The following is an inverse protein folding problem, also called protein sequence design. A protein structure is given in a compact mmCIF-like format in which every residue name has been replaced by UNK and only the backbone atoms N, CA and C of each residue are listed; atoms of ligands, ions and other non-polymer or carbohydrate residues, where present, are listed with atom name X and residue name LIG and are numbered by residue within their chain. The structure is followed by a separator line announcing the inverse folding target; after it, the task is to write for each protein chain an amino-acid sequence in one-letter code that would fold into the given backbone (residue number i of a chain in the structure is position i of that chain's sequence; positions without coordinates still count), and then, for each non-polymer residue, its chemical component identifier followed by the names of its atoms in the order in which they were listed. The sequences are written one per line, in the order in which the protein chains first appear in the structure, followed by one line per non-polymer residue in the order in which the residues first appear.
data_IF_957707019880
#
_entry.id   IF_957707019880
#
_cell.length_a   1.000
_cell.length_b   1.000
_cell.length_c   1.000
_cell.angle_alpha   90.00
_cell.angle_beta   90.00
_cell.angle_gamma   90.00
#
_symmetry.space_group_name_H-M   'P 1'
#
loop_
_entity.id
_entity.type
_entity.pdbx_description
1 polymer ?
#
# COMPACT_ATOMS: atom_id res chain seq x y z
N UNK A 1 -11.39 2.44 3.31
CA UNK A 1 -10.36 1.66 3.76
C UNK A 1 -8.73 2.83 2.85
N UNK A 2 -9.33 3.45 2.82
CA UNK A 2 -8.86 5.07 2.10
C UNK A 2 -6.87 5.79 2.99
N UNK A 3 -6.91 5.91 3.85
CA UNK A 3 -6.02 5.52 4.77
C UNK A 3 -5.13 4.54 5.01
N UNK A 4 -5.73 3.12 5.20
CA UNK A 4 -4.43 2.48 5.20
C UNK A 4 -4.23 1.95 4.20
N UNK A 5 -4.87 1.53 3.16
CA UNK A 5 -4.49 1.52 1.43
C UNK A 5 -3.63 2.52 0.89
N UNK A 6 -3.64 3.67 1.47
CA UNK A 6 -2.65 4.85 1.22
C UNK A 6 -1.13 4.43 2.12
N UNK A 7 -1.51 4.14 2.89
CA UNK A 7 -0.19 3.76 4.02
C UNK A 7 0.47 2.59 3.01
N UNK A 8 -0.38 1.56 2.88
CA UNK A 8 0.80 0.39 2.70
C UNK A 8 1.24 1.05 1.29
N UNK A 9 1.26 1.71 0.01
CA UNK A 9 1.28 2.21 -0.86
C UNK A 9 2.55 3.27 -0.27
N UNK A 10 2.36 4.15 0.47
CA UNK A 10 3.37 4.77 1.14
C UNK A 10 4.44 4.81 1.14
N UNK A 11 4.53 3.79 1.87
CA UNK A 11 5.56 3.00 2.61
C UNK A 11 6.14 1.62 1.31
N UNK A 12 5.47 1.41 0.48
CA UNK A 12 5.85 0.39 -0.25
C UNK A 12 6.73 1.34 -1.48
N UNK A 13 6.81 2.67 -1.75
CA UNK A 13 7.49 3.18 -2.64
C UNK A 13 8.02 4.48 -2.07
N UNK A 14 8.16 4.57 -0.87
CA UNK A 14 8.97 5.31 -0.29
C UNK A 14 8.52 6.80 -0.27
N UNK A 15 7.25 7.08 -0.39
CA UNK A 15 6.21 8.19 -0.52
C UNK A 15 5.84 8.75 0.95
N UNK A 16 5.79 10.19 1.43
CA UNK A 16 4.93 10.60 2.18
C UNK A 16 3.13 10.36 2.11
N UNK A 17 2.48 10.21 2.90
CA UNK A 17 1.38 10.12 2.67
C UNK A 17 0.42 10.89 1.98
N UNK A 18 0.76 12.23 1.77
CA UNK A 18 0.23 13.06 1.68
C UNK A 18 0.22 13.74 -0.13
N UNK A 19 1.21 12.67 -0.77
CA UNK A 19 1.20 12.43 -2.11
C UNK A 19 0.86 11.24 -2.65
N UNK A 20 0.11 10.34 -1.84
CA UNK A 20 -0.96 9.13 -2.05
C UNK A 20 -2.75 9.93 -2.25
N UNK A 21 -2.68 9.94 -3.79
CA UNK A 21 -4.40 9.73 -3.45
C UNK A 21 -4.99 9.12 -3.76
N UNK A 22 -6.10 8.28 -3.02
CA UNK A 22 -6.76 6.93 -3.14
C UNK A 22 -8.12 7.75 -3.73
N UNK A 23 -8.85 7.16 -4.46
CA UNK A 23 -10.02 7.30 -5.11
C UNK A 23 -11.30 6.66 -3.95
N UNK A 24 -11.90 7.51 -2.99
CA UNK A 24 -12.88 7.13 -2.29
C UNK A 24 -14.11 6.46 -2.99
N UNK A 25 -14.56 6.76 -4.03
CA UNK A 25 -15.60 6.46 -4.35
C UNK A 25 -15.51 5.15 -5.32
N UNK A 26 -15.99 4.03 -5.03
CA UNK A 26 -16.12 2.79 -6.22
C UNK A 26 -16.83 3.07 -7.31
N UNK A 27 -16.60 4.14 -7.56
CA UNK A 27 -17.47 3.61 -9.25
C UNK A 27 -16.77 2.46 -10.16
N UNK A 28 -18.07 1.77 -10.83
CA UNK A 28 -17.92 0.35 -11.28
C UNK A 28 -17.58 0.52 -12.64
N UNK A 29 -17.59 1.96 -13.23
CA UNK A 29 -17.16 2.18 -14.60
C UNK A 29 -15.66 2.61 -14.62
N UNK A 30 -14.65 2.95 -13.27
CA UNK A 30 -12.94 2.99 -13.64
C UNK A 30 -12.37 1.94 -12.36
N UNK A 31 -12.87 1.83 -11.20
CA UNK A 31 -12.66 0.82 -10.32
C UNK A 31 -12.52 -0.67 -10.16
N UNK A 32 -11.38 -1.58 -10.58
CA UNK A 32 -11.22 -2.83 -10.66
C UNK A 32 -11.94 -3.45 -9.38
N UNK A 33 -12.53 -4.51 -10.69
CA UNK A 33 -13.59 -5.17 -9.70
C UNK A 33 -13.19 -5.93 -8.60
N UNK A 34 -13.54 -5.87 -7.35
CA UNK A 34 -13.82 -6.58 -6.18
C UNK A 34 -14.83 -7.00 -5.60
N UNK A 35 -14.89 -7.99 -5.11
CA UNK A 35 -16.43 -9.08 -4.38
C UNK A 35 -16.93 -7.99 -3.12
N UNK A 36 -16.16 -6.76 -2.53
CA UNK A 36 -16.61 -6.16 -1.80
C UNK A 36 -15.66 -5.43 -0.47
N UNK A 37 -16.29 -4.90 0.74
CA UNK A 37 -16.62 -4.82 1.83
C UNK A 37 -17.59 -5.56 2.74
N UNK A 38 -16.27 -7.21 3.60
CA UNK A 38 -17.30 -7.69 4.19
C UNK A 38 -16.48 -8.54 4.96
N UNK A 39 -17.23 -9.10 5.73
CA UNK A 39 -16.17 -10.27 7.08
C UNK A 39 -14.75 -10.07 7.34
N UNK A 40 -14.77 -8.14 7.29
CA UNK A 40 -13.41 -7.88 7.47
C UNK A 40 -12.28 -8.43 6.38
N UNK A 41 -12.63 -8.73 4.93
CA UNK A 41 -11.72 -8.89 4.45
C UNK A 41 -10.56 -7.96 3.54
N UNK A 42 -11.13 -6.24 3.66
CA UNK A 42 -10.10 -5.83 2.69
C UNK A 42 -8.91 -5.54 3.28
N UNK A 43 -8.53 -6.11 4.32
CA UNK A 43 -7.11 -5.61 4.46
C UNK A 43 -6.41 -6.69 4.34
N UNK A 44 -7.00 -8.01 4.43
CA UNK A 44 -5.54 -9.19 3.69
C UNK A 44 -6.35 -9.59 2.07
N UNK A 45 -7.68 -9.26 1.55
CA UNK A 45 -7.66 -9.66 -0.07
C UNK A 45 -7.04 -8.22 -0.72
N UNK A 46 -7.95 -7.29 -0.73
CA UNK A 46 -7.53 -5.73 -1.63
C UNK A 46 -6.34 -5.32 -1.14
N UNK A 47 -6.22 -5.15 0.03
CA UNK A 47 -4.66 -4.36 0.88
C UNK A 47 -4.11 -5.58 0.09
N UNK A 48 -3.83 -6.81 0.01
CA UNK A 48 -2.73 -7.84 -0.52
C UNK A 48 -2.74 -7.41 -2.20
N UNK A 49 -4.12 -7.09 -2.78
CA UNK A 49 -3.69 -6.26 -4.17
C UNK A 49 -3.11 -5.21 -4.63
N UNK A 50 -3.55 -4.54 -3.38
CA UNK A 50 -2.64 -3.16 -3.38
C UNK A 50 -1.38 -2.99 -3.27
N UNK A 51 -1.08 -3.85 -2.25
CA UNK A 51 0.72 -4.05 -2.03
C UNK A 51 1.62 -4.83 -3.38
N UNK A 52 0.75 -5.73 -3.74
CA UNK A 52 1.16 -6.28 -4.65
C UNK A 52 1.60 -5.04 -6.16
N UNK A 53 0.07 -4.36 -6.21
CA UNK A 53 0.19 -2.95 -6.93
C UNK A 53 1.66 -2.15 -6.60
N UNK A 54 1.54 -2.04 -5.53
CA UNK A 54 2.88 -0.92 -5.17
C UNK A 54 3.92 -1.78 -5.37
N UNK A 55 3.94 -2.97 -5.13
CA UNK A 55 6.03 -3.38 -5.84
C UNK A 55 6.25 -3.54 -6.85
N UNK A 56 5.09 -4.18 -7.84
CA UNK A 56 4.96 -4.04 -9.66
C UNK A 56 5.73 -2.35 -10.07
N UNK A 57 4.97 -1.32 -8.89
CA UNK A 57 5.36 -0.22 -9.58
C UNK A 57 6.63 0.59 -9.06
N UNK A 58 6.98 -0.57 -7.72
CA UNK A 58 8.35 -0.22 -7.13
C UNK A 58 9.56 -0.86 -7.94
N UNK A 59 9.17 -1.81 -8.70
CA UNK A 59 10.16 -2.77 -9.52
C UNK A 59 10.44 -2.15 -10.91
N UNK A 60 9.21 -1.44 -11.67
CA UNK A 60 9.36 -0.45 -12.92
C UNK A 60 10.22 0.91 -12.50
N UNK A 61 9.84 1.64 -11.35
CA UNK A 61 10.69 2.60 -10.93
C UNK A 61 12.34 2.19 -10.86
N UNK A 62 12.50 1.02 -10.08
CA UNK A 62 13.99 0.87 -9.65
C UNK A 62 14.90 -0.27 -11.02
N UNK A 63 14.40 -0.71 -11.44
CA UNK A 63 14.78 -1.27 -12.87
C UNK A 63 14.79 0.48 -14.16
N UNK A 64 14.30 1.05 -14.11
CA UNK A 64 14.58 2.13 -15.01
C UNK A 64 15.71 2.98 -14.48
N UNK A 65 15.41 3.52 -13.17
CA UNK A 65 16.42 4.16 -12.28
C UNK A 65 18.13 3.36 -12.30
N UNK A 66 17.87 1.80 -12.56
CA UNK A 66 19.23 1.21 -12.93
C UNK A 66 19.76 1.24 -13.68
N UNK A 67 18.66 2.02 -15.31
CA UNK A 67 18.90 1.51 -16.49
C UNK A 67 20.06 2.97 -16.46
N UNK A 68 19.22 4.00 -15.79
CA UNK A 68 20.01 5.29 -16.00
C UNK A 68 21.00 5.42 -14.68
N UNK A 69 21.41 5.29 -14.37
CA UNK A 69 22.69 5.61 -13.52
C UNK A 69 23.58 4.36 -13.17
N UNK A 70 23.03 3.06 -14.10
CA UNK A 70 24.21 1.65 -14.47
C UNK A 70 24.41 1.22 -13.12
N UNK A 71 23.90 1.08 -11.74
CA UNK A 71 23.92 0.18 -11.08
C UNK A 71 22.71 -0.51 -10.93
N UNK A 72 23.41 -1.32 -10.45
CA UNK A 72 22.51 -3.13 -10.05
C UNK A 72 20.82 -2.77 -9.60
N UNK A 73 19.83 -2.72 -9.92
CA UNK A 73 18.44 -3.24 -9.05
C UNK A 73 18.46 -3.17 -8.08
N UNK A 74 19.38 -4.38 -7.65
CA UNK A 74 19.44 -4.80 -6.02
C UNK A 74 20.02 -4.06 -5.21
N UNK A 75 21.37 -3.35 -5.93
CA UNK A 75 22.11 -1.99 -4.68
C UNK A 75 20.92 -0.92 -5.35
N UNK A 76 19.76 -0.22 -5.27
CA UNK A 76 18.87 0.85 -5.03
C UNK A 76 17.66 0.54 -4.28
N UNK A 77 17.10 1.15 -3.96
CA UNK A 77 16.19 1.49 -2.69
C UNK A 77 15.00 2.56 -2.82
N UNK A 78 14.06 2.26 -2.75
CA UNK A 78 13.37 4.22 -2.33
C UNK A 78 13.38 4.75 -1.32
N UNK A 79 13.53 5.63 -0.81
CA UNK A 79 13.38 6.25 0.26
C UNK A 79 12.43 8.14 0.14
N UNK A 80 12.18 8.17 1.04
CA UNK A 80 12.00 9.66 1.05
C UNK A 80 11.48 10.55 -0.39
N UNK A 81 10.92 10.28 -1.38
CA UNK A 81 10.88 10.47 -2.33
C UNK A 81 12.13 10.41 -3.33
N UNK A 82 13.46 9.66 -3.10
CA UNK A 82 14.49 9.35 -3.69
C UNK A 82 14.71 8.14 -3.92
N UNK A 83 15.90 7.76 -4.84
CA UNK A 83 16.33 6.82 -5.23
C UNK A 83 17.72 6.62 -4.56
N UNK A 84 17.68 5.77 -3.99
CA UNK A 84 19.37 5.32 -2.91
C UNK A 84 20.05 4.06 -3.02
N UNK A 85 21.14 4.28 -3.34
CA UNK A 85 21.91 3.40 -3.29
C UNK A 85 22.08 2.87 -1.69
N UNK A 86 22.10 1.68 -1.83
CA UNK A 86 21.61 0.96 -0.59
C UNK A 86 23.57 0.57 0.10
N UNK A 87 24.29 0.38 0.05
CA UNK A 87 25.69 0.34 0.28
C UNK A 87 25.90 1.68 0.96
N UNK A 88 26.19 2.60 0.03
CA UNK A 88 26.74 4.06 0.78
C UNK A 88 25.26 4.55 1.40
N UNK A 89 23.92 4.51 1.32
CA UNK A 89 23.60 5.37 1.42
C UNK A 89 22.81 7.11 1.01
N UNK A 90 24.08 6.70 -0.57
CA UNK A 90 23.80 7.78 -1.28
C UNK A 90 22.66 8.24 -2.36
N UNK A 91 21.85 9.48 -2.39
CA UNK A 91 20.76 10.34 -3.13
C UNK A 91 21.26 9.65 -4.87
N UNK A 92 20.50 8.74 -5.18
CA UNK A 92 21.17 8.81 -6.58
C UNK A 92 20.39 9.95 -7.66
N UNK A 93 19.13 9.85 -7.81
CA UNK A 93 18.73 10.90 -8.12
C UNK A 93 16.78 10.47 -7.50
N UNK A 94 16.05 11.73 -7.51
CA UNK A 94 14.80 11.68 -7.23
C UNK A 94 13.91 10.88 -7.97
N UNK A 95 12.72 10.60 -7.34
CA UNK A 95 11.61 9.68 -7.83
C UNK A 95 10.76 10.49 -8.88
N UNK A 96 10.84 11.64 -8.92
CA UNK A 96 10.24 13.07 -9.42
C UNK A 96 10.76 12.81 -10.97
N UNK A 97 12.23 12.95 -10.94
CA UNK A 97 13.39 12.58 -12.53
C UNK A 97 12.80 11.58 -13.03
N UNK A 98 12.77 10.41 -12.01
CA UNK A 98 12.66 8.79 -12.49
C UNK A 98 10.60 8.90 -13.12
N UNK A 99 10.12 9.80 -12.99
CA UNK A 99 8.44 9.28 -13.58
C UNK A 99 8.88 10.59 -14.16
N UNK A 100 9.32 11.79 -14.25
CA UNK A 100 9.27 12.50 -15.55
C UNK A 100 10.11 11.86 -17.00
N UNK A 101 11.18 11.46 -16.45
CA UNK A 101 11.84 10.87 -18.02
C UNK A 101 11.28 9.78 -18.27
N UNK A 102 10.49 8.60 -17.43
CA UNK A 102 10.38 7.62 -17.94
C UNK A 102 9.05 7.71 -18.85
N UNK A 103 8.03 8.95 -18.74
CA UNK A 103 7.20 9.44 -20.24
C UNK A 103 7.91 10.25 -21.09
N UNK A 104 9.04 10.55 -21.04
CA UNK A 104 9.74 11.97 -22.02
C UNK A 104 10.69 11.07 -22.63
N UNK A 105 11.37 10.36 -22.10
CA UNK A 105 12.72 9.36 -22.87
C UNK A 105 12.36 8.75 -24.19
N UNK A 106 13.36 9.42 -25.25
CA UNK A 106 12.58 8.83 -26.63
C UNK A 106 12.53 7.67 -27.18
N UNK A 107 13.53 6.85 -26.01
CA UNK A 107 14.21 5.42 -26.80
C UNK A 107 13.31 4.51 -25.81
N UNK A 108 13.64 4.57 -24.28
CA UNK A 108 13.34 4.40 -23.00
C UNK A 108 12.06 4.23 -22.26
N UNK A 109 10.91 5.01 -22.84
CA UNK A 109 9.92 5.24 -22.47
C UNK A 109 9.39 3.91 -21.83
N UNK A 110 8.62 4.28 -20.32
CA UNK A 110 8.21 3.42 -19.51
C UNK A 110 7.29 3.63 -18.63
N UNK A 111 5.87 4.09 -19.49
CA UNK A 111 5.04 4.26 -18.00
C UNK A 111 4.90 3.74 -17.02
N UNK A 112 5.02 3.93 -15.76
CA UNK A 112 4.87 3.49 -14.51
C UNK A 112 3.19 3.31 -13.86
N UNK A 113 3.04 1.94 -14.37
CA UNK A 113 1.40 2.29 -13.90
C UNK A 113 1.54 0.58 -13.08
N UNK A 114 0.37 0.55 -13.09
CA UNK A 114 0.03 -1.32 -12.58
C UNK A 114 -1.43 -1.55 -12.18
N UNK A 115 -2.04 -2.47 -12.86
CA UNK A 115 -3.39 -3.09 -12.63
C UNK A 115 -2.71 -4.57 -12.03
N UNK A 116 -3.19 -5.03 -11.18
CA UNK A 116 -3.61 -6.62 -11.05
C UNK A 116 -4.01 -7.26 -10.00
N UNK A 117 -4.55 -8.48 -10.39
CA UNK A 117 -5.39 -9.04 -9.47
C UNK A 117 -4.93 -10.07 -8.22
N UNK A 118 -5.57 -10.01 -7.59
CA UNK A 118 -4.68 -11.39 -6.19
C UNK A 118 -6.00 -11.91 -5.75
N UNK A 119 -5.73 -13.59 -5.69
CA UNK A 119 -6.64 -14.85 -5.67
C UNK A 119 -5.84 -15.18 -4.35
N UNK A 120 -6.81 -14.33 -2.76
CA UNK A 120 -5.71 -14.99 -1.97
C UNK A 120 -6.26 -16.17 -1.29
N UNK A 121 -5.09 -17.25 -0.83
CA UNK A 121 -5.20 -18.63 -0.88
C UNK A 121 -5.89 -18.99 0.75
N UNK A 122 -5.54 -17.97 1.74
CA UNK A 122 -5.20 -18.41 2.62
C UNK A 122 -6.28 -17.34 3.61
N UNK A 123 -6.90 -17.56 4.87
CA UNK A 123 -7.30 -16.05 5.32
C UNK A 123 -6.50 -15.77 6.51
N UNK A 124 -6.54 -14.32 6.87
CA UNK A 124 -6.24 -14.24 8.10
C UNK A 124 -7.06 -14.45 9.33
N UNK A 125 -6.19 -15.37 10.09
CA UNK A 125 -7.22 -15.85 11.53
C UNK A 125 -6.39 -14.78 12.45
N UNK A 126 -7.78 -14.28 13.29
CA UNK A 126 -7.56 -13.23 14.35
C UNK A 126 -7.84 -13.70 15.33
N UNK A 127 -6.70 -13.57 16.49
CA UNK A 127 -7.70 -14.44 18.24
C UNK A 127 -7.37 -12.49 18.86
N UNK A 128 -9.16 -13.13 20.16
CA UNK A 128 -8.61 -11.65 20.53
C UNK A 128 -9.01 -12.51 21.96
N UNK A 129 -8.67 -11.71 23.13
CA UNK A 129 -9.21 -12.25 24.52
C UNK A 129 -10.10 -10.48 25.11
N UNK A 130 -11.13 -10.77 25.26
CA UNK A 130 -11.91 -9.52 26.02
C UNK A 130 -12.33 -9.90 27.51
N UNK A 131 -11.87 -9.39 28.33
CA UNK A 131 -12.64 -9.60 29.81
C UNK A 131 -13.66 -8.04 29.70
N UNK A 132 -14.91 -7.96 30.74
CA UNK A 132 -15.60 -7.30 30.94
C UNK A 132 -16.10 -7.27 32.32
N UNK A 133 -16.07 -6.17 32.80
CA UNK A 133 -16.94 -6.26 34.23
C UNK A 133 -18.44 -5.28 34.16
N UNK A 134 -19.57 -5.22 34.37
CA UNK A 134 -21.02 -5.55 34.87
C UNK A 134 -21.21 -5.50 35.88
N UNK A 135 -21.51 -4.48 36.22
CA UNK A 135 -22.70 -4.48 37.61
C UNK A 135 -24.47 -4.59 37.07
N UNK A 136 -25.18 -4.94 37.60
CA UNK A 136 -26.57 -6.16 37.53
C UNK A 136 -27.61 -5.55 38.29
N UNK A 137 -28.17 -4.55 38.42
CA UNK A 137 -29.69 -4.39 38.67
C UNK A 137 -30.39 -5.85 39.13
N UNK A 138 -30.39 -6.63 40.14
CA UNK A 138 -31.22 -7.81 40.41
C UNK A 138 -32.97 -7.86 40.67
N UNK A 139 -33.56 -6.57 40.65
CA UNK A 139 -34.53 -6.48 40.74
C UNK A 139 -35.49 -5.90 39.39
N UNK A 140 -34.60 -4.88 38.91
CA UNK A 140 -35.05 -4.77 37.57
C UNK A 140 -34.57 -5.51 36.49
N UNK A 141 -33.43 -6.12 36.34
CA UNK A 141 -32.84 -6.26 35.06
C UNK A 141 -31.74 -5.91 34.52
N UNK A 142 -31.30 -4.67 34.67
CA UNK A 142 -30.45 -3.54 34.92
C UNK A 142 -29.43 -3.57 34.32
N UNK A 143 -28.34 -3.98 33.68
CA UNK A 143 -26.91 -3.76 33.20
C UNK A 143 -26.24 -2.86 32.79
N UNK A 144 -25.08 -2.31 34.24
CA UNK A 144 -24.41 -1.56 33.48
C UNK A 144 -23.06 -1.94 33.53
N UNK A 145 -21.92 -1.62 32.26
CA UNK A 145 -20.75 -2.02 31.88
C UNK A 145 -19.86 -0.90 32.94
N UNK A 146 -19.43 -1.57 33.72
CA UNK A 146 -18.43 -1.04 34.65
C UNK A 146 -16.62 -0.91 33.66
N UNK A 147 -16.35 -1.37 32.96
CA UNK A 147 -15.51 -1.67 32.05
C UNK A 147 -15.04 -3.02 30.95
N UNK A 148 -14.35 -2.91 29.83
CA UNK A 148 -14.09 -3.56 28.92
C UNK A 148 -12.79 -3.63 29.08
#
# INVERSE_FOLDING_TARGET
SDTVFGQMVAETLGLPMDMVHVISTQDTDVTPFDTGSYASRQTFVSGAAVKKAALEVREKVLNFASSKCGLEKEALDLENCNIIEKELGRIVCSLEEIAMESYYDRIKSCPITSDTSVNVRSNAIAYGVTFTEVEVDIKTGQIEVLEI
#
